data_IF_950663346674
#
_entry.id   IF_950663346674
#
_cell.length_a   1.000
_cell.length_b   1.000
_cell.length_c   1.000
_cell.angle_alpha   90.00
_cell.angle_beta   90.00
_cell.angle_gamma   90.00
#
_symmetry.space_group_name_H-M   'P 1'
#
loop_
_entity.id
_entity.type
_entity.pdbx_description
1 polymer ?
#
# COMPACT_ATOMS: atom_id res chain seq x y z
N UNK A 1 -9.25 -10.12 3.91
CA UNK A 1 -8.92 -11.33 3.36
C UNK A 1 -8.29 -12.26 4.33
N UNK A 2 -7.39 -11.87 5.20
CA UNK A 2 -6.78 -13.03 6.26
C UNK A 2 -8.41 -14.10 7.35
N UNK A 3 -9.29 -12.99 7.39
CA UNK A 3 -10.42 -12.75 8.47
C UNK A 3 -11.28 -14.16 7.69
N UNK A 4 -11.39 -14.07 6.67
CA UNK A 4 -12.36 -14.59 5.27
C UNK A 4 -11.57 -15.90 5.21
N UNK A 5 -10.90 -16.41 4.92
CA UNK A 5 -9.94 -17.05 5.01
C UNK A 5 -9.94 -18.43 6.04
N UNK A 6 -10.11 -17.98 7.17
CA UNK A 6 -10.25 -18.29 8.52
C UNK A 6 -11.60 -19.02 8.78
N UNK A 7 -12.49 -18.31 8.39
CA UNK A 7 -14.16 -18.65 7.70
C UNK A 7 -14.13 -19.88 7.14
N UNK A 8 -13.38 -19.81 6.14
CA UNK A 8 -13.71 -20.70 4.90
C UNK A 8 -14.18 -20.61 3.46
N UNK A 9 -14.17 -18.72 3.76
CA UNK A 9 -14.82 -18.01 2.96
C UNK A 9 -14.07 -17.47 1.73
N UNK A 10 -14.18 -18.05 0.62
CA UNK A 10 -13.29 -17.51 -1.17
C UNK A 10 -13.31 -15.99 -0.64
N UNK A 11 -11.96 -15.40 -0.57
CA UNK A 11 -11.36 -14.25 -0.99
C UNK A 11 -10.45 -13.38 -1.43
N UNK A 12 -10.21 -12.21 -2.21
CA UNK A 12 -9.54 -11.80 -3.43
C UNK A 12 -9.31 -10.58 -2.50
N UNK A 13 -7.79 -10.12 -2.68
CA UNK A 13 -7.48 -9.02 -2.94
C UNK A 13 -6.85 -8.43 -4.05
N UNK A 14 -7.00 -6.96 -3.98
CA UNK A 14 -6.58 -6.46 -5.38
C UNK A 14 -5.69 -5.33 -5.46
N UNK A 15 -4.74 -4.78 -5.50
CA UNK A 15 -3.85 -4.01 -5.42
C UNK A 15 -2.91 -3.79 -6.57
N UNK A 16 -2.82 -2.12 -6.94
CA UNK A 16 -2.07 -1.62 -7.74
C UNK A 16 -0.59 -0.99 -7.16
N UNK A 17 0.37 -1.35 -7.78
CA UNK A 17 1.95 -0.96 -7.22
C UNK A 17 1.81 0.66 -8.20
N UNK A 18 1.48 1.45 -6.86
CA UNK A 18 1.26 2.78 -7.31
C UNK A 18 2.46 3.55 -6.83
N UNK A 19 3.58 3.79 -7.69
CA UNK A 19 4.78 4.48 -7.90
C UNK A 19 5.36 5.93 -7.87
N UNK A 20 5.37 6.79 -6.97
CA UNK A 20 5.75 8.19 -6.88
C UNK A 20 6.60 8.55 -8.26
N UNK A 21 5.78 9.40 -9.33
CA UNK A 21 6.62 10.09 -9.93
C UNK A 21 6.64 9.31 -11.45
N UNK A 22 6.41 8.24 -11.43
CA UNK A 22 5.88 6.73 -12.57
C UNK A 22 4.63 6.78 -12.86
N UNK A 23 3.66 6.15 -11.82
CA UNK A 23 2.00 6.18 -12.25
C UNK A 23 1.60 7.61 -12.18
N UNK A 24 0.24 7.18 -13.17
CA UNK A 24 -0.42 8.06 -13.88
C UNK A 24 -2.17 8.08 -13.61
N UNK A 25 -2.69 8.99 -13.03
CA UNK A 25 -4.42 8.30 -12.55
C UNK A 25 -4.81 7.61 -14.01
N UNK A 26 -4.49 7.77 -15.11
CA UNK A 26 -5.19 6.50 -16.26
C UNK A 26 -4.80 5.12 -15.92
N UNK A 27 -3.76 4.96 -14.98
CA UNK A 27 -3.22 3.72 -14.68
C UNK A 27 -4.56 2.82 -14.13
N UNK A 28 -4.93 4.07 -13.29
CA UNK A 28 -6.60 3.06 -12.48
C UNK A 28 -7.44 2.69 -13.17
N UNK A 29 -7.72 3.68 -14.21
CA UNK A 29 -8.44 2.86 -15.40
C UNK A 29 -8.27 1.72 -16.30
N UNK A 30 -6.67 1.66 -16.39
CA UNK A 30 -6.14 0.41 -17.08
C UNK A 30 -6.37 -1.11 -16.50
N UNK A 31 -5.76 -0.45 -14.46
CA UNK A 31 -5.86 -1.50 -13.69
C UNK A 31 -7.71 -2.17 -13.55
N UNK A 32 -8.61 -1.31 -13.58
CA UNK A 32 -9.49 -2.04 -13.72
C UNK A 32 -10.34 -3.09 -14.56
N UNK A 33 -10.06 -2.42 -16.39
CA UNK A 33 -9.54 -3.34 -17.22
C UNK A 33 -9.19 -4.60 -17.37
N UNK A 34 -7.98 -4.60 -16.43
CA UNK A 34 -7.03 -6.15 -16.07
C UNK A 34 -7.88 -7.34 -15.28
N UNK A 35 -8.57 -6.37 -14.33
CA UNK A 35 -9.30 -7.15 -13.33
C UNK A 35 -10.75 -7.13 -12.91
N UNK A 36 -10.99 -6.37 -14.19
CA UNK A 36 -12.76 -6.58 -14.31
C UNK A 36 -12.75 -8.47 -14.47
N UNK A 37 -12.04 -9.29 -15.67
CA UNK A 37 -12.14 -9.78 -16.20
C UNK A 37 -12.25 -11.06 -15.11
N UNK A 38 -10.79 -10.90 -14.25
CA UNK A 38 -10.68 -12.16 -13.07
C UNK A 38 -11.67 -11.70 -11.94
N UNK A 39 -12.24 -10.18 -11.66
CA UNK A 39 -13.70 -10.51 -10.82
C UNK A 39 -15.03 -11.42 -10.96
N UNK A 40 -15.02 -11.01 -12.58
CA UNK A 40 -16.36 -11.72 -13.20
C UNK A 40 -16.14 -13.05 -13.57
N UNK A 41 -14.81 -14.01 -13.35
CA UNK A 41 -14.52 -15.15 -13.40
C UNK A 41 -14.71 -16.10 -12.14
N UNK A 42 -14.00 -14.85 -11.47
CA UNK A 42 -14.13 -15.36 -9.51
C UNK A 42 -15.90 -15.75 -9.29
N UNK A 43 -16.70 -14.34 -9.29
CA UNK A 43 -17.85 -14.52 -9.27
C UNK A 43 -18.04 -15.51 -9.80
N UNK A 44 -18.38 -15.87 -11.21
CA UNK A 44 -19.14 -17.46 -12.11
C UNK A 44 -18.42 -18.69 -11.62
N UNK A 45 -16.77 -18.50 -10.65
CA UNK A 45 -16.39 -19.58 -10.67
C UNK A 45 -16.85 -20.18 -9.08
N UNK A 46 -16.57 -19.35 -8.14
CA UNK A 46 -17.86 -19.33 -7.10
C UNK A 46 -18.93 -20.08 -6.70
N UNK A 47 -19.74 -19.43 -7.42
CA UNK A 47 -21.10 -19.71 -7.64
C UNK A 47 -21.17 -21.41 -8.28
N UNK A 48 -20.47 -21.87 -9.17
CA UNK A 48 -19.87 -23.17 -9.69
C UNK A 48 -19.11 -24.09 -8.46
N UNK A 49 -18.38 -23.54 -7.62
CA UNK A 49 -17.97 -24.38 -6.69
C UNK A 49 -17.10 -25.02 -7.11
N UNK A 50 -15.95 -24.30 -8.29
CA UNK A 50 -14.63 -24.63 -8.97
C UNK A 50 -13.39 -23.41 -8.72
N UNK A 51 -14.08 -22.61 -7.73
CA UNK A 51 -13.02 -21.94 -7.43
C UNK A 51 -11.97 -22.20 -6.16
N UNK A 52 -10.36 -21.94 -6.49
CA UNK A 52 -9.67 -22.63 -5.56
C UNK A 52 -10.15 -22.78 -3.88
N UNK A 53 -10.21 -23.40 -2.88
CA UNK A 53 -10.40 -23.87 -1.95
C UNK A 53 -9.46 -23.45 -1.11
N UNK A 54 -9.43 -23.56 0.37
CA UNK A 54 -8.44 -23.67 1.12
C UNK A 54 -7.29 -22.10 1.43
N UNK A 55 -7.50 -21.77 0.31
CA UNK A 55 -6.65 -20.40 -0.03
C UNK A 55 -7.59 -18.92 0.03
N UNK A 56 -6.65 -17.93 -0.14
CA UNK A 56 -7.15 -16.64 -0.96
C UNK A 56 -6.68 -16.12 -1.50
N UNK A 57 -6.88 -15.29 -2.75
CA UNK A 57 -6.02 -14.83 -3.88
C UNK A 57 -5.55 -13.41 -3.81
N UNK A 58 -4.52 -12.94 -3.48
CA UNK A 58 -3.64 -11.83 -3.39
C UNK A 58 -3.23 -11.23 -4.95
N UNK A 59 -4.07 -10.59 -5.54
CA UNK A 59 -3.24 -9.85 -6.88
C UNK A 59 -2.99 -8.56 -6.49
N UNK A 60 -1.64 -8.75 -7.50
CA UNK A 60 -0.90 -7.29 -7.07
C UNK A 60 -0.50 -7.10 -8.79
N UNK A 61 -1.23 -5.62 -9.14
CA UNK A 61 -1.13 -4.98 -10.41
C UNK A 61 0.23 -4.07 -10.80
N UNK A 62 0.87 -4.31 -11.54
CA UNK A 62 2.60 -4.11 -11.64
C UNK A 62 2.09 -2.22 -12.04
N UNK A 63 2.98 -1.47 -11.90
CA UNK A 63 2.85 0.53 -12.01
C UNK A 63 1.94 0.71 -13.44
N UNK A 64 2.51 -0.12 -14.68
CA UNK A 64 2.19 0.19 -15.68
C UNK A 64 0.61 -0.89 -16.21
N UNK A 65 -0.58 -1.22 -15.63
CA UNK A 65 -1.24 -2.01 -16.40
C UNK A 65 -1.71 -2.31 -17.47
N UNK A 66 -1.24 -1.19 -18.58
CA UNK A 66 -1.74 -1.47 -19.64
C UNK A 66 -0.63 -1.91 -20.40
N UNK A 67 0.89 -1.91 -20.18
CA UNK A 67 1.43 -2.73 -20.55
C UNK A 67 2.06 -4.06 -19.99
N UNK A 68 0.62 -4.90 -18.96
CA UNK A 68 0.81 -6.24 -18.74
C UNK A 68 1.47 -7.34 -19.76
N UNK A 69 2.01 -8.19 -19.03
CA UNK A 69 2.23 -9.10 -19.82
C UNK A 69 1.19 -10.74 -19.78
N UNK A 70 0.54 -10.28 -19.14
CA UNK A 70 -0.77 -11.34 -18.81
C UNK A 70 -0.66 -11.75 -16.92
N UNK A 71 -0.61 -12.93 -16.57
CA UNK A 71 -0.80 -12.94 -15.16
C UNK A 71 -0.40 -14.13 -14.71
N UNK A 72 0.43 -14.34 -13.92
CA UNK A 72 1.44 -15.14 -13.47
C UNK A 72 0.69 -15.62 -12.05
N UNK A 73 0.95 -16.73 -11.59
CA UNK A 73 1.39 -16.80 -10.03
C UNK A 73 2.11 -16.88 -9.55
N UNK A 74 2.38 -16.74 -8.26
CA UNK A 74 3.62 -16.14 -7.63
C UNK A 74 3.36 -17.22 -6.01
N UNK A 75 4.71 -16.91 -5.47
CA UNK A 75 5.01 -16.87 -3.89
C UNK A 75 5.16 -15.85 -3.32
N UNK A 76 4.43 -16.09 -2.18
CA UNK A 76 4.77 -14.24 -1.19
C UNK A 76 6.09 -14.15 -1.23
N UNK A 77 6.34 -13.19 -1.76
CA UNK A 77 7.37 -12.50 -1.01
C UNK A 77 7.87 -12.15 0.28
N UNK A 78 8.76 -12.96 1.13
CA UNK A 78 9.22 -12.47 2.32
C UNK A 78 9.78 -11.06 2.50
N UNK A 79 9.24 -10.21 2.24
CA UNK A 79 10.21 -8.77 2.70
C UNK A 79 9.74 -8.03 3.82
N UNK A 80 10.53 -7.91 4.41
CA UNK A 80 11.45 -7.38 5.84
C UNK A 80 11.04 -5.89 5.40
N UNK A 81 10.61 -4.74 5.06
CA UNK A 81 11.05 -3.80 5.17
C UNK A 81 11.26 -3.51 6.87
N UNK A 82 12.54 -2.39 7.00
CA UNK A 82 12.84 -2.60 8.65
C UNK A 82 12.42 -1.59 9.00
N UNK A 83 11.35 -1.57 10.08
CA UNK A 83 10.31 -0.94 10.98
C UNK A 83 11.24 -0.14 11.83
N UNK A 84 11.60 1.71 11.57
CA UNK A 84 12.19 2.40 12.45
C UNK A 84 11.36 3.47 13.03
N UNK A 85 11.52 3.42 14.54
CA UNK A 85 10.63 4.69 14.86
C UNK A 85 11.10 6.29 15.12
N UNK A 86 10.91 7.31 14.45
CA UNK A 86 11.47 8.07 14.75
C UNK A 86 10.52 9.01 15.51
N UNK A 87 11.28 9.88 16.27
CA UNK A 87 11.02 10.99 17.51
C UNK A 87 10.87 11.85 16.37
N UNK A 88 9.31 12.75 17.03
CA UNK A 88 8.52 13.73 15.83
C UNK A 88 8.12 14.75 17.56
N UNK A 89 8.87 16.05 17.30
CA UNK A 89 8.24 16.97 18.07
C UNK A 89 6.70 17.20 18.14
N UNK A 90 6.42 17.81 19.43
CA UNK A 90 4.51 17.89 19.34
C UNK A 90 4.48 19.13 18.82
N UNK A 91 5.21 19.85 18.59
CA UNK A 91 5.74 21.35 18.12
C UNK A 91 5.10 21.66 16.27
N UNK A 92 5.17 20.16 15.97
CA UNK A 92 4.96 20.44 14.11
C UNK A 92 3.48 20.09 13.58
N UNK A 93 2.39 19.86 14.47
CA UNK A 93 1.23 19.73 14.54
C UNK A 93 0.27 21.04 14.44
N UNK A 94 0.01 21.79 12.75
CA UNK A 94 -1.01 22.37 12.34
C UNK A 94 -2.59 21.79 12.35
N UNK A 95 -2.28 20.55 12.26
CA UNK A 95 -3.66 20.03 12.16
C UNK A 95 -4.39 19.16 13.10
N UNK A 96 -4.02 19.10 14.40
CA UNK A 96 -5.08 18.98 15.43
C UNK A 96 -5.99 20.26 16.24
N UNK A 97 -7.10 20.80 15.69
CA UNK A 97 -7.65 21.82 16.08
C UNK A 97 -7.57 22.19 17.32
N UNK A 98 -6.77 23.29 17.87
CA UNK A 98 -6.84 24.14 18.76
C UNK A 98 -8.12 25.23 18.26
N UNK A 99 -8.96 25.28 18.24
CA UNK A 99 -10.15 26.65 18.38
C UNK A 99 -9.22 27.81 19.28
N UNK A 100 -8.91 28.86 18.34
CA UNK A 100 -8.31 29.63 18.89
C UNK A 100 -8.83 30.77 19.99
N UNK A 101 -8.61 30.91 21.21
CA UNK A 101 -9.71 31.63 22.26
C UNK A 101 -8.64 32.58 22.69
N UNK A 102 -8.37 33.65 22.16
CA UNK A 102 -8.23 34.97 22.92
C UNK A 102 -6.64 35.12 23.82
N UNK A 103 -5.63 35.53 23.19
CA UNK A 103 -4.57 36.36 23.33
C UNK A 103 -4.71 37.81 22.55
N UNK A 104 -5.38 38.93 22.83
CA UNK A 104 -4.85 40.47 21.97
C UNK A 104 -3.61 40.88 23.30
N UNK A 105 -2.55 41.10 22.63
CA UNK A 105 -1.84 42.24 23.29
C UNK A 105 -0.60 42.62 22.29
N UNK A 106 -0.42 43.74 21.82
CA UNK A 106 0.62 44.52 21.46
C UNK A 106 1.88 44.67 21.89
N UNK A 107 2.67 44.45 20.74
CA UNK A 107 4.27 44.50 21.20
C UNK A 107 5.52 44.40 19.77
N UNK A 108 5.38 45.51 19.05
CA UNK A 108 6.37 46.00 17.98
C UNK A 108 7.60 45.42 18.37
N UNK A 109 8.58 44.66 17.03
CA UNK A 109 9.11 45.37 15.83
C UNK A 109 9.83 44.58 14.73
N UNK A 110 10.04 44.04 14.01
CA UNK A 110 10.30 45.08 12.99
C UNK A 110 10.14 44.46 11.76
N UNK A 111 9.68 45.73 10.51
CA UNK A 111 9.90 45.33 9.42
C UNK A 111 11.38 44.99 8.27
N UNK A 112 11.17 45.05 7.08
CA UNK A 112 10.59 45.31 6.33
C UNK A 112 11.22 44.25 4.99
N UNK A 113 9.79 44.60 3.98
CA UNK A 113 9.18 44.21 2.44
C UNK A 113 10.56 43.85 1.59
N UNK A 114 10.48 42.70 0.93
CA UNK A 114 10.98 42.89 -0.70
C UNK A 114 9.98 41.58 -1.10
N UNK A 115 9.79 42.50 -2.11
CA UNK A 115 8.68 41.66 -3.11
C UNK A 115 8.56 40.71 -4.18
N UNK A 116 7.04 40.46 -4.54
CA UNK A 116 6.80 39.00 -5.17
C UNK A 116 7.95 39.53 -6.68
N UNK A 117 7.53 37.94 -7.42
CA UNK A 117 7.14 37.72 -8.20
C UNK A 117 8.38 37.26 -9.21
N UNK A 118 8.34 35.92 -10.11
CA UNK A 118 8.98 35.18 -10.95
C UNK A 118 9.24 36.44 -12.33
N UNK A 119 10.25 35.57 -13.00
CA UNK A 119 10.12 34.62 -13.94
C UNK A 119 11.69 34.26 -14.71
N UNK A 120 11.81 33.03 -15.22
CA UNK A 120 13.03 32.38 -16.14
C UNK A 120 14.25 32.20 -15.57
N UNK A 121 14.36 30.90 -15.79
CA UNK A 121 15.71 30.59 -16.49
C UNK A 121 17.20 30.47 -15.51
N UNK A 122 17.10 28.63 -15.40
CA UNK A 122 18.44 27.91 -15.25
C UNK A 122 19.56 28.21 -14.43
N UNK A 123 19.06 27.53 -12.93
CA UNK A 123 20.22 26.02 -12.75
C UNK A 123 19.36 25.87 -11.48
N UNK A 124 19.21 24.35 -11.26
CA UNK A 124 18.88 23.66 -10.05
C UNK A 124 16.87 24.04 -9.33
N UNK A 125 16.73 22.83 -9.48
CA UNK A 125 15.34 22.57 -8.95
C UNK A 125 15.39 21.65 -7.36
N UNK A 126 15.90 22.22 -6.27
CA UNK A 126 15.28 21.88 -5.07
C UNK A 126 13.65 22.05 -4.62
N UNK A 127 12.61 21.66 -4.75
CA UNK A 127 11.61 22.12 -4.54
C UNK A 127 10.89 20.89 -3.78
N UNK A 128 10.99 21.44 -2.53
CA UNK A 128 10.32 20.74 -1.31
C UNK A 128 8.99 20.89 -1.21
N UNK A 129 7.84 20.07 -1.72
CA UNK A 129 6.52 19.54 -1.90
C UNK A 129 6.30 19.11 -0.60
N UNK A 130 5.19 19.68 0.31
CA UNK A 130 5.00 19.30 1.80
C UNK A 130 4.36 17.94 0.93
N UNK A 131 3.85 16.98 1.92
CA UNK A 131 3.70 15.46 2.08
C UNK A 131 2.78 15.48 2.80
N UNK A 132 1.33 15.38 2.53
CA UNK A 132 0.10 14.81 3.67
C UNK A 132 0.95 13.43 3.72
N UNK A 133 1.18 12.71 4.88
CA UNK A 133 1.01 11.72 4.72
C UNK A 133 0.28 11.28 6.09
N UNK A 134 -1.77 10.68 5.79
CA UNK A 134 -2.43 10.31 5.97
C UNK A 134 -2.03 8.58 6.94
N UNK A 135 -1.48 8.96 8.16
CA UNK A 135 -1.39 7.77 9.14
C UNK A 135 -0.36 8.03 10.64
N UNK A 136 -1.38 8.43 11.21
CA UNK A 136 -0.13 8.54 12.20
C UNK A 136 -1.64 7.50 13.23
N UNK A 137 -1.06 6.34 13.76
CA UNK A 137 -1.82 5.60 15.06
C UNK A 137 -1.19 6.25 15.89
N UNK A 138 -1.89 6.59 16.90
CA UNK A 138 -1.18 7.25 17.94
C UNK A 138 -1.62 6.22 19.20
N UNK A 139 -0.57 5.36 19.31
CA UNK A 139 -0.38 4.19 20.66
C UNK A 139 -0.31 4.79 21.93
N UNK A 140 -1.37 4.98 22.75
CA UNK A 140 -1.50 5.23 23.91
C UNK A 140 -1.32 4.22 24.96
N UNK A 141 -0.67 3.79 25.70
CA UNK A 141 0.12 3.41 26.36
C UNK A 141 -0.66 3.58 27.75
N UNK A 142 -1.51 2.79 27.83
CA UNK A 142 -2.74 3.07 29.36
C UNK A 142 -2.04 2.58 30.12
N UNK A 143 -1.10 3.01 31.38
CA UNK A 143 -1.11 2.39 32.40
C UNK A 143 -1.73 2.98 33.86
N UNK A 144 -2.87 2.65 33.98
CA UNK A 144 -3.63 2.90 35.16
C UNK A 144 -3.06 3.34 36.52
N UNK A 145 -2.68 4.73 36.62
CA UNK A 145 -2.56 5.27 38.06
C UNK A 145 -3.03 6.54 37.86
N UNK A 146 -4.32 6.90 38.78
CA UNK A 146 -4.26 8.32 39.06
C UNK A 146 -3.71 8.59 40.01
N UNK A 147 -3.10 9.87 39.42
CA UNK A 147 -2.41 10.97 39.85
C UNK A 147 -2.12 12.18 39.22
N UNK A 148 -1.94 13.88 39.57
CA UNK A 148 -1.91 15.22 38.35
C UNK A 148 -0.80 14.50 37.68
N UNK A 149 -1.51 14.45 36.31
CA UNK A 149 -0.28 14.00 35.28
C UNK A 149 0.11 15.25 34.85
N UNK A 150 2.13 15.04 35.21
CA UNK A 150 2.72 15.94 34.78
C UNK A 150 4.04 15.19 33.29
N UNK A 151 3.13 14.20 33.05
CA UNK A 151 3.49 13.33 31.93
C UNK A 151 3.72 14.15 30.78
N UNK A 152 5.20 14.01 30.30
CA UNK A 152 5.71 15.00 29.10
C UNK A 152 5.15 13.50 28.02
N UNK A 153 4.58 13.96 27.06
CA UNK A 153 3.89 12.94 25.91
C UNK A 153 5.06 13.13 25.06
N UNK A 154 5.85 11.91 24.13
CA UNK A 154 6.51 11.56 23.05
C UNK A 154 5.98 11.48 22.50
N UNK A 155 5.91 11.69 21.19
CA UNK A 155 5.09 11.44 19.80
C UNK A 155 6.37 10.53 18.99
N UNK A 156 6.27 9.40 17.99
CA UNK A 156 7.18 8.55 17.17
C UNK A 156 5.96 8.29 15.72
N UNK A 157 6.78 8.03 14.47
CA UNK A 157 6.61 8.26 13.89
C UNK A 157 7.18 7.09 13.37
N UNK A 158 6.43 5.79 12.94
CA UNK A 158 6.92 4.31 12.68
C UNK A 158 7.33 4.89 10.86
N UNK A 159 8.59 4.69 10.54
CA UNK A 159 9.14 4.70 9.05
C UNK A 159 9.61 3.78 8.68
N UNK A 160 9.20 2.93 7.47
CA UNK A 160 9.81 1.86 7.03
C UNK A 160 11.18 1.57 5.94
N UNK A 161 11.85 1.33 6.26
CA UNK A 161 13.21 1.55 5.44
C UNK A 161 13.64 0.21 3.84
N UNK A 162 13.21 0.97 2.87
CA UNK A 162 13.28 -0.42 1.76
C UNK A 162 15.13 -0.64 2.18
N UNK A 163 14.75 -2.11 1.76
CA UNK A 163 15.99 -2.74 1.96
C UNK A 163 16.55 -3.17 0.65
N UNK A 164 17.01 -2.71 -0.29
CA UNK A 164 17.54 -3.43 -1.60
C UNK A 164 18.08 -5.02 -1.25
N UNK A 165 16.76 -5.76 -1.95
CA UNK A 165 16.95 -7.62 -1.81
C UNK A 165 17.06 -7.95 -3.11
N UNK A 166 18.92 -8.52 -3.28
CA UNK A 166 18.46 -9.49 -4.57
C UNK A 166 17.36 -10.61 -4.51
N UNK A 167 16.76 -10.87 -5.72
CA UNK A 167 15.27 -11.77 -5.53
C UNK A 167 15.97 -12.75 -6.43
N UNK A 168 16.42 -13.34 -5.93
CA UNK A 168 17.35 -14.82 -6.90
C UNK A 168 15.95 -15.87 -7.19
N UNK A 169 14.59 -15.87 -6.90
CA UNK A 169 13.65 -16.73 -7.04
C UNK A 169 12.64 -15.59 -7.71
N UNK A 170 12.56 -16.17 -9.28
CA UNK A 170 11.61 -15.87 -10.55
C UNK A 170 10.25 -15.88 -10.05
N UNK A 171 9.88 -16.67 -9.44
CA UNK A 171 8.52 -16.99 -8.58
C UNK A 171 7.89 -15.92 -7.61
N UNK A 172 8.85 -14.92 -7.60
CA UNK A 172 8.61 -14.13 -6.41
C UNK A 172 7.30 -13.25 -6.84
N UNK A 173 6.51 -12.78 -6.12
CA UNK A 173 5.32 -11.50 -6.37
C UNK A 173 6.03 -10.27 -6.47
N UNK A 174 7.43 -10.12 -5.80
CA UNK A 174 8.00 -8.88 -6.30
C UNK A 174 8.29 -8.62 -7.59
N UNK A 175 8.81 -9.80 -8.25
CA UNK A 175 9.66 -10.05 -9.45
C UNK A 175 8.98 -9.80 -10.44
N UNK A 176 7.73 -10.72 -10.49
CA UNK A 176 6.76 -11.30 -11.56
C UNK A 176 6.37 -9.27 -12.13
N UNK A 177 5.93 -8.55 -10.92
CA UNK A 177 5.50 -6.90 -10.77
C UNK A 177 6.61 -6.10 -11.54
N UNK A 178 7.97 -6.37 -11.49
CA UNK A 178 9.57 -5.92 -11.74
C UNK A 178 9.50 -6.22 -13.36
N UNK A 179 9.19 -7.40 -13.74
CA UNK A 179 8.55 -7.79 -15.13
C UNK A 179 8.01 -7.42 -15.64
N UNK A 180 7.08 -7.25 -14.82
CA UNK A 180 5.26 -6.69 -15.66
C UNK A 180 4.49 -7.37 -15.47
N UNK A 181 4.28 -8.63 -14.63
CA UNK A 181 3.21 -9.18 -14.98
C UNK A 181 2.18 -8.63 -13.90
N UNK A 182 0.53 -8.96 -13.82
CA UNK A 182 0.35 -9.10 -12.70
C UNK A 182 0.74 -10.49 -11.99
N UNK A 183 0.29 -10.42 -10.61
CA UNK A 183 1.21 -11.44 -9.71
C UNK A 183 -0.18 -12.00 -9.29
N UNK A 184 -0.36 -13.26 -9.03
CA UNK A 184 -1.36 -14.02 -8.39
C UNK A 184 -1.06 -14.82 -7.07
N UNK A 185 -0.74 -14.77 -6.12
CA UNK A 185 -0.42 -14.84 -5.08
C UNK A 185 -1.29 -15.89 -4.20
N UNK A 186 -1.69 -17.02 -4.33
CA UNK A 186 -2.57 -17.67 -4.00
C UNK A 186 -1.79 -17.64 -1.99
N UNK A 187 -2.45 -16.81 -0.50
CA UNK A 187 -2.34 -17.50 0.70
C UNK A 187 -2.99 -18.57 1.08
N UNK A 188 -2.22 -19.18 1.82
CA UNK A 188 -2.84 -20.30 2.59
C UNK A 188 -2.73 -20.35 4.07
N UNK A 189 -3.19 -20.69 4.78
CA UNK A 189 -2.71 -20.80 6.45
C UNK A 189 -2.24 -22.05 6.95
N UNK A 190 -1.71 -23.17 5.59
CA UNK A 190 -1.04 -23.85 6.15
C UNK A 190 0.04 -24.32 5.27
N UNK A 191 1.75 -24.11 5.14
CA UNK A 191 2.63 -24.06 4.23
C UNK A 191 2.69 -25.49 3.61
N UNK A 192 1.96 -26.53 4.06
CA UNK A 192 1.84 -27.75 3.48
C UNK A 192 1.03 -27.74 2.29
N UNK A 193 0.02 -27.07 2.06
CA UNK A 193 -0.38 -26.66 0.51
C UNK A 193 -0.50 -26.02 -0.74
N UNK A 194 0.92 -25.32 -0.23
CA UNK A 194 1.73 -24.20 -1.08
C UNK A 194 1.34 -24.69 -2.33
N UNK A 195 2.35 -25.98 -2.64
CA UNK A 195 2.59 -26.72 -3.94
C UNK A 195 1.50 -26.76 -4.73
N UNK A 196 0.02 -27.35 -3.84
CA UNK A 196 -1.73 -28.06 -4.46
C UNK A 196 -1.95 -26.90 -4.68
N UNK A 197 -2.15 -25.60 -3.85
CA UNK A 197 -2.88 -24.77 -4.01
C UNK A 197 -2.57 -23.84 -5.33
N UNK A 198 -0.95 -23.64 -5.13
CA UNK A 198 -0.51 -23.19 -6.64
C UNK A 198 -1.16 -23.58 -7.71
N UNK A 199 -0.98 -25.12 -7.97
CA UNK A 199 -1.07 -25.88 -9.19
C UNK A 199 -2.49 -25.51 -9.30
N UNK A 200 -3.72 -25.87 -8.17
CA UNK A 200 -5.02 -25.72 -8.63
C UNK A 200 -4.99 -23.90 -8.79
N UNK A 201 -4.72 -23.01 -8.08
CA UNK A 201 -5.09 -21.58 -8.84
C UNK A 201 -4.13 -21.74 -10.74
N UNK A 202 -2.86 -21.82 -10.54
CA UNK A 202 -2.53 -22.12 -12.11
C UNK A 202 -3.36 -22.72 -13.30
N UNK A 203 -4.23 -23.73 -12.76
CA UNK A 203 -4.83 -24.51 -13.28
C UNK A 203 -6.52 -23.42 -13.70
N UNK A 204 -6.49 -22.92 -12.42
CA UNK A 204 -7.73 -22.05 -12.41
C UNK A 204 -7.61 -21.04 -13.21
N UNK A 205 -6.92 -20.10 -13.01
CA UNK A 205 -6.63 -18.48 -14.11
C UNK A 205 -6.49 -19.50 -15.58
N UNK A 206 -5.71 -20.28 -16.49
CA UNK A 206 -5.51 -20.43 -17.42
C UNK A 206 -6.81 -20.87 -17.95
N UNK A 207 -7.95 -21.62 -16.77
CA UNK A 207 -9.50 -21.56 -17.91
C UNK A 207 -10.65 -20.62 -17.14
N UNK A 208 -9.99 -19.71 -16.22
CA UNK A 208 -11.21 -18.73 -16.00
C UNK A 208 -10.96 -17.62 -17.32
N UNK A 209 -9.41 -17.22 -17.64
CA UNK A 209 -9.40 -15.94 -18.46
C UNK A 209 -9.06 -16.33 -19.77
N UNK A 210 -9.03 -17.83 -20.03
CA UNK A 210 -9.33 -18.36 -21.83
C UNK A 210 -10.92 -18.68 -22.02
N UNK A 211 -12.11 -18.70 -20.90
CA UNK A 211 -13.37 -19.12 -21.19
C UNK A 211 -14.18 -17.81 -21.67
N UNK A 212 -13.49 -16.19 -22.01
CA UNK A 212 -13.90 -15.50 -22.85
C UNK A 212 -13.47 -15.18 -24.26
N UNK A 213 -13.20 -16.72 -24.60
CA UNK A 213 -12.57 -16.68 -26.46
C UNK A 213 -13.22 -17.38 -27.46
#
# INVERSE_FOLDING_TARGET
MKRALVCGVPSLSISLNLKKGESKESDFKDAIGVCLPLINATIRDIEKGVFPKDCSLNIEIPTSPSSNKGFKVTKQSTWRQSPSWQAVSANRHPGAGKFMSNQQSLGAHRAQLGRDFCIWQSQGPARRFTTQKKSIEEIESVGVAAKTDSRVKKYFRLEFEAKEQEHTDEDLDIKALEDGFVSVTPLSLLPKMDSETQAAVSEWISKALNSDQ
#
